data_IF_821906737551
#
_entry.id   IF_821906737551
#
_cell.length_a   1.000
_cell.length_b   1.000
_cell.length_c   1.000
_cell.angle_alpha   90.00
_cell.angle_beta   90.00
_cell.angle_gamma   90.00
#
_symmetry.space_group_name_H-M   'P 1'
#
loop_
_entity.id
_entity.type
_entity.pdbx_description
1 polymer ?
#
# COMPACT_ATOMS: atom_id res chain seq x y z
N UNK A 1 3.97 19.97 3.70
CA UNK A 1 4.04 20.36 1.78
C UNK A 1 3.36 19.55 1.06
N UNK A 2 2.11 19.90 0.28
CA UNK A 2 1.16 18.83 -0.61
C UNK A 2 2.47 17.96 -1.29
N UNK A 3 2.78 16.74 -1.18
CA UNK A 3 3.68 15.90 -2.21
C UNK A 3 2.54 16.13 -3.80
N UNK A 4 3.94 17.02 -4.38
CA UNK A 4 3.65 17.21 -6.04
C UNK A 4 2.96 15.70 -6.22
N UNK A 5 1.88 15.94 -7.39
CA UNK A 5 1.31 14.66 -7.69
C UNK A 5 2.32 13.73 -8.92
N UNK A 6 3.17 12.80 -8.45
CA UNK A 6 4.06 12.36 -9.04
C UNK A 6 3.31 11.21 -10.23
N UNK A 7 4.21 11.23 -11.19
CA UNK A 7 3.87 9.96 -11.83
C UNK A 7 4.39 8.90 -11.36
N UNK A 8 4.11 7.65 -12.31
CA UNK A 8 4.57 6.10 -12.03
C UNK A 8 6.14 6.34 -11.73
N UNK A 9 6.75 6.69 -12.55
CA UNK A 9 7.71 6.35 -13.47
C UNK A 9 8.59 7.01 -11.73
N UNK A 10 8.25 8.60 -11.71
CA UNK A 10 8.67 9.06 -10.51
C UNK A 10 9.11 9.22 -9.08
N UNK A 11 7.97 8.10 -8.95
CA UNK A 11 7.33 7.36 -7.76
C UNK A 11 8.28 6.37 -7.49
N UNK A 12 8.26 5.62 -8.17
CA UNK A 12 9.21 4.24 -8.37
C UNK A 12 10.46 4.39 -8.22
N UNK A 13 11.09 5.59 -8.54
CA UNK A 13 12.73 5.89 -8.67
C UNK A 13 12.79 6.57 -7.12
N UNK A 14 11.95 7.56 -6.63
CA UNK A 14 12.16 7.49 -5.08
C UNK A 14 12.09 6.57 -4.17
N UNK A 15 11.00 5.57 -4.42
CA UNK A 15 10.69 4.33 -3.58
C UNK A 15 11.79 3.48 -3.50
N UNK A 16 12.80 3.12 -4.64
CA UNK A 16 13.56 2.67 -5.00
C UNK A 16 14.62 3.27 -4.23
N UNK A 17 15.00 4.52 -4.08
CA UNK A 17 16.26 5.45 -3.83
C UNK A 17 16.02 5.46 -2.15
N UNK A 18 14.52 4.44 -1.66
CA UNK A 18 14.12 4.97 -0.19
C UNK A 18 13.95 6.45 0.17
N UNK A 19 13.75 7.43 -1.05
CA UNK A 19 13.55 8.81 -0.16
C UNK A 19 12.71 8.87 0.72
N UNK A 20 12.26 9.94 1.63
CA UNK A 20 11.12 10.02 2.45
C UNK A 20 9.85 10.70 1.74
N UNK A 21 10.63 11.42 0.55
CA UNK A 21 9.45 12.05 -0.08
C UNK A 21 8.76 11.29 -0.76
N UNK A 22 9.53 10.07 -1.66
CA UNK A 22 8.55 8.79 -1.91
C UNK A 22 8.03 7.85 -1.21
N UNK A 23 8.09 8.14 -0.12
CA UNK A 23 7.03 7.49 0.87
C UNK A 23 5.65 8.46 1.33
N UNK A 24 6.10 9.71 1.34
CA UNK A 24 5.08 10.19 1.53
C UNK A 24 4.15 10.85 0.78
N UNK A 25 4.89 10.80 -0.65
CA UNK A 25 4.12 10.95 -2.18
C UNK A 25 3.23 9.41 -2.12
N UNK A 26 3.69 8.28 -1.86
CA UNK A 26 3.08 7.11 -2.07
C UNK A 26 1.61 7.13 -1.06
N UNK A 27 1.91 7.71 0.21
CA UNK A 27 1.01 7.60 1.28
C UNK A 27 -0.22 8.61 0.29
N UNK A 28 0.30 9.89 0.30
CA UNK A 28 -1.12 10.45 -0.08
C UNK A 28 -1.73 10.63 -1.74
N UNK A 29 -0.80 9.68 -1.91
CA UNK A 29 -1.56 9.13 -3.68
C UNK A 29 -2.13 7.89 -3.71
N UNK A 30 -1.60 7.14 -3.04
CA UNK A 30 -1.90 5.56 -3.02
C UNK A 30 -3.18 5.64 -1.78
N UNK A 31 -2.88 5.72 -1.15
CA UNK A 31 -4.05 5.62 0.43
C UNK A 31 -5.20 5.67 0.32
N UNK A 32 -6.19 6.83 -0.48
CA UNK A 32 -7.19 6.76 -0.81
C UNK A 32 -7.51 5.61 -1.05
N UNK A 33 -7.50 5.02 -2.15
CA UNK A 33 -7.82 4.03 -3.61
C UNK A 33 -7.39 2.34 -2.88
N UNK A 34 -6.40 2.80 -1.70
CA UNK A 34 -5.78 1.05 -1.56
C UNK A 34 -6.87 0.94 -0.23
N UNK A 35 -7.24 2.14 0.54
CA UNK A 35 -8.04 2.03 1.67
C UNK A 35 -9.63 1.64 1.15
N UNK A 36 -9.70 2.31 0.03
CA UNK A 36 -11.15 1.82 -0.17
C UNK A 36 -11.29 0.32 -0.97
N UNK A 37 -10.45 -0.10 -1.41
CA UNK A 37 -9.71 -1.43 -1.70
C UNK A 37 -10.04 -2.25 -0.86
N UNK A 38 -9.19 -1.76 0.74
CA UNK A 38 -9.23 -2.85 1.82
C UNK A 38 -10.32 -2.67 2.37
N UNK A 39 -11.02 -1.62 2.57
CA UNK A 39 -12.29 -1.28 3.32
C UNK A 39 -13.43 -2.35 2.58
N UNK A 40 -13.52 -2.62 1.63
CA UNK A 40 -14.96 -3.18 0.73
C UNK A 40 -14.18 -4.81 1.04
N UNK A 41 -13.35 -5.19 1.60
CA UNK A 41 -13.24 -6.55 1.84
C UNK A 41 -13.47 -6.79 3.29
N UNK A 42 -12.94 -6.07 4.01
CA UNK A 42 -12.62 -6.09 6.03
C UNK A 42 -14.06 -5.45 6.61
N UNK A 43 -15.29 -4.63 5.51
CA UNK A 43 -16.11 -4.11 6.35
C UNK A 43 -15.82 -3.03 7.44
N UNK A 44 -14.35 -2.79 8.47
CA UNK A 44 -14.56 -2.85 9.28
C UNK A 44 -13.36 -1.36 9.28
N UNK A 45 -13.41 0.30 9.52
CA UNK A 45 -12.54 1.51 9.45
C UNK A 45 -11.60 1.35 10.03
N UNK A 46 -11.32 0.61 11.81
CA UNK A 46 -10.26 0.59 12.41
C UNK A 46 -9.62 -0.36 11.89
N UNK A 47 -9.68 -1.79 11.11
CA UNK A 47 -8.94 -2.87 10.25
C UNK A 47 -8.47 -2.45 9.49
N UNK A 48 -9.17 -1.48 8.17
CA UNK A 48 -8.73 -0.63 7.33
C UNK A 48 -7.58 -0.18 7.34
N UNK A 49 -7.83 0.83 8.94
CA UNK A 49 -6.46 1.39 8.86
C UNK A 49 -5.10 1.15 9.00
N UNK A 50 -5.76 0.04 10.21
CA UNK A 50 -4.22 -0.72 10.31
C UNK A 50 -3.77 -1.77 9.49
N UNK A 51 -4.49 -2.08 8.27
CA UNK A 51 -3.92 -3.16 7.17
C UNK A 51 -3.64 -1.86 6.11
N UNK A 52 -4.11 -0.85 6.24
CA UNK A 52 -4.13 0.36 5.03
C UNK A 52 -2.27 0.60 5.36
N UNK A 53 -1.90 1.07 6.16
CA UNK A 53 -0.54 1.04 7.20
C UNK A 53 0.52 0.09 6.84
N UNK A 54 0.20 -1.36 7.28
CA UNK A 54 0.72 -2.33 6.79
C UNK A 54 1.29 -2.48 5.57
N UNK A 55 0.11 -1.89 4.47
CA UNK A 55 0.19 -2.16 3.24
C UNK A 55 0.95 -0.97 2.30
N UNK A 56 1.03 -0.10 3.02
CA UNK A 56 2.12 1.01 2.67
C UNK A 56 3.60 0.40 3.29
N UNK A 57 3.89 -0.01 4.34
CA UNK A 57 5.51 -0.98 4.86
C UNK A 57 5.21 -1.76 3.59
N UNK A 58 4.63 -2.45 3.42
CA UNK A 58 4.67 -3.65 2.79
C UNK A 58 5.46 -3.44 1.39
N UNK A 59 4.77 -2.73 0.29
CA UNK A 59 4.90 -1.81 -0.44
C UNK A 59 6.49 -1.26 -0.53
N UNK A 60 6.65 -0.64 0.54
CA UNK A 60 8.03 0.24 1.12
C UNK A 60 8.97 -0.65 0.48
N UNK A 61 9.00 -1.62 1.28
CA UNK A 61 10.00 -2.93 1.30
C UNK A 61 9.86 -3.69 -0.04
N UNK A 62 9.15 -3.90 -0.63
CA UNK A 62 9.10 -5.02 -1.65
C UNK A 62 9.18 -4.45 -3.16
N UNK A 63 9.29 -2.63 -2.94
CA UNK A 63 9.32 -1.80 -4.31
C UNK A 63 10.08 -2.22 -5.39
N UNK A 64 11.56 -3.20 -4.64
CA UNK A 64 12.93 -2.97 -5.27
C UNK A 64 12.33 -4.42 -6.09
N UNK A 65 11.11 -4.98 -6.07
CA UNK A 65 11.12 -6.47 -6.75
C UNK A 65 9.98 -6.14 -7.47
N UNK A 66 9.65 -4.54 -7.70
CA UNK A 66 8.54 -4.92 -8.67
C UNK A 66 8.79 -4.50 -10.23
N UNK A 67 8.61 -5.31 -11.07
CA UNK A 67 8.43 -4.98 -12.51
C UNK A 67 7.51 -4.56 -13.33
N UNK A 68 7.71 -3.29 -13.59
CA UNK A 68 6.53 -2.64 -14.74
C UNK A 68 6.51 -3.40 -15.56
N UNK A 69 7.28 -4.23 -16.63
CA UNK A 69 6.46 -4.96 -17.43
C UNK A 69 5.81 -6.05 -17.10
N UNK A 70 5.58 -6.55 -16.40
CA UNK A 70 4.66 -7.60 -15.48
C UNK A 70 2.93 -6.88 -15.16
N UNK A 71 3.21 -5.95 -14.75
CA UNK A 71 1.69 -5.28 -14.00
C UNK A 71 2.29 -4.13 -13.87
N UNK A 72 1.32 -3.18 -13.77
CA UNK A 72 0.99 -2.22 -13.63
C UNK A 72 1.57 -1.38 -12.06
N UNK A 73 1.73 -0.32 -11.39
CA UNK A 73 2.05 0.24 -10.21
C UNK A 73 0.65 -0.46 -9.53
N UNK A 74 0.04 0.76 -10.02
CA UNK A 74 -1.38 0.70 -9.57
C UNK A 74 -1.60 -0.67 -8.88
N UNK A 75 -1.64 -1.79 -10.52
CA UNK A 75 -2.15 -3.36 -9.79
C UNK A 75 -1.41 -4.01 -9.13
N UNK A 76 -0.38 -3.68 -8.69
CA UNK A 76 0.56 -4.35 -7.85
C UNK A 76 0.36 -3.90 -6.46
N UNK A 77 -0.05 -2.55 -6.31
CA UNK A 77 -0.57 -2.35 -5.16
C UNK A 77 -1.53 -2.71 -4.32
N UNK A 78 -2.03 -2.55 -5.37
CA UNK A 78 -3.80 -2.92 -5.15
C UNK A 78 -3.98 -4.33 -4.80
N UNK A 79 -3.33 -5.78 -5.57
CA UNK A 79 -3.13 -6.87 -5.11
C UNK A 79 -2.77 -6.93 -3.65
N UNK A 80 -1.06 -6.65 -3.59
CA UNK A 80 -0.71 -6.24 -1.96
C UNK A 80 -1.74 -5.81 -0.89
N UNK A 81 -2.31 -4.97 -1.02
CA UNK A 81 -3.37 -4.83 -0.17
C UNK A 81 -4.59 -5.29 -0.03
N UNK A 82 -5.24 -6.24 -0.94
CA UNK A 82 -5.91 -6.85 -0.82
C UNK A 82 -6.07 -8.40 -0.73
N UNK A 83 -4.66 -8.58 -0.62
CA UNK A 83 -3.72 -10.44 0.28
C UNK A 83 -3.72 -10.20 1.22
N UNK A 84 -3.15 -9.07 2.05
CA UNK A 84 -3.09 -8.72 3.29
C UNK A 84 -4.71 -7.97 4.02
N UNK A 85 -5.78 -8.16 3.36
CA UNK A 85 -7.01 -7.83 3.73
C UNK A 85 -7.30 -9.32 3.70
N UNK A 86 -7.24 -9.77 3.05
CA UNK A 86 -8.42 -11.12 2.83
C UNK A 86 -7.32 -12.27 4.36
N UNK A 87 -5.90 -11.87 4.44
CA UNK A 87 -5.62 -12.29 5.27
C UNK A 87 -5.74 -12.20 6.88
N UNK A 88 -6.06 -10.64 6.79
CA UNK A 88 -6.60 -10.24 8.44
C UNK A 88 -8.07 -10.45 8.44
N UNK A 89 -8.93 -10.60 8.00
CA UNK A 89 -10.09 -11.78 7.80
C UNK A 89 -9.78 -13.25 8.23
N UNK A 90 -9.22 -14.12 7.66
CA UNK A 90 -9.04 -15.24 7.96
C UNK A 90 -8.13 -15.60 9.23
N UNK A 91 -7.32 -14.72 9.59
CA UNK A 91 -6.73 -14.73 10.87
C UNK A 91 -8.08 -14.15 11.90
N UNK A 92 -7.76 -14.89 13.77
CA UNK A 92 -8.35 -14.72 14.37
C UNK A 92 -7.92 -13.23 14.87
N UNK A 93 -8.67 -12.24 15.41
CA UNK A 93 -8.17 -11.09 15.60
C UNK A 93 -7.08 -10.84 16.75
N UNK A 94 -6.95 -11.61 17.31
CA UNK A 94 -6.01 -11.85 18.45
C UNK A 94 -4.24 -11.16 17.96
N UNK A 95 -4.03 -12.19 16.72
CA UNK A 95 -2.90 -12.33 16.20
C UNK A 95 -2.35 -11.22 15.89
N UNK A 96 -2.95 -9.91 15.40
CA UNK A 96 -2.44 -8.61 14.79
C UNK A 96 -2.23 -7.85 15.71
N UNK A 97 -2.42 -7.86 17.15
CA UNK A 97 -1.95 -6.56 17.97
C UNK A 97 -0.87 -7.07 19.43
N UNK A 98 0.11 -9.02 18.24
CA UNK A 98 1.13 -8.72 19.38
C UNK A 98 2.59 -8.94 18.83
#
# INVERSE_FOLDING_TARGET
>A
MPASLLNNFELLQLLRSRSITGAEALYDQYAPILGLAIFRIVGQKELTHIILEKTICKIWDTVVLYNEQETSLLNWMLNTAKTLAKEAIALPVAAITT
#
